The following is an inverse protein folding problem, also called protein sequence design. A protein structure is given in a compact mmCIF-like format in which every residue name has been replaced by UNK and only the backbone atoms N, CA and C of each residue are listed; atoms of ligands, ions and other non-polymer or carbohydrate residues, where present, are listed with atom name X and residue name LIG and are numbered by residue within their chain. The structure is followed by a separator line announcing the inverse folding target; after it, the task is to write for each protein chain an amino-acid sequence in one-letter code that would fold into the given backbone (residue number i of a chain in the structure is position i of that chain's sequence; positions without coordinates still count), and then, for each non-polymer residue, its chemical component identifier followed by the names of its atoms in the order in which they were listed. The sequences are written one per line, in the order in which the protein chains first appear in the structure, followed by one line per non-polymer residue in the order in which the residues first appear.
data_IF_097709221683
#
_entry.id   IF_097709221683
#
_cell.length_a   1.000
_cell.length_b   1.000
_cell.length_c   1.000
_cell.angle_alpha   90.00
_cell.angle_beta   90.00
_cell.angle_gamma   90.00
#
_symmetry.space_group_name_H-M   'P 1'
#
loop_
_entity.id
_entity.type
_entity.pdbx_description
1 polymer ?
#
# COMPACT_ATOMS: atom_id res chain seq x y z
N UNK A 1 -17.42 0.68 -31.18
CA UNK A 1 -17.74 1.08 -29.76
C UNK A 1 -16.79 1.25 -29.15
N UNK A 2 -16.12 2.52 -29.08
CA UNK A 2 -15.63 3.87 -27.73
C UNK A 2 -16.07 3.48 -27.06
N UNK A 3 -15.62 2.51 -25.68
CA UNK A 3 -16.20 2.54 -23.99
C UNK A 3 -15.53 4.18 -24.05
N UNK A 4 -16.52 5.07 -23.79
CA UNK A 4 -16.44 5.99 -22.65
C UNK A 4 -15.65 5.73 -21.72
N UNK A 5 -14.04 6.69 -21.41
CA UNK A 5 -13.54 6.11 -20.63
C UNK A 5 -13.63 6.79 -19.29
N UNK A 6 -14.42 5.68 -18.49
CA UNK A 6 -14.95 6.36 -17.35
C UNK A 6 -13.42 6.76 -16.42
N UNK A 7 -13.33 7.82 -15.82
CA UNK A 7 -12.50 7.86 -15.00
C UNK A 7 -12.37 7.22 -14.18
N UNK A 8 -10.75 6.89 -13.53
CA UNK A 8 -10.72 6.66 -12.14
C UNK A 8 -11.30 6.92 -10.86
N UNK A 9 -12.38 6.12 -10.45
CA UNK A 9 -12.96 6.65 -9.59
C UNK A 9 -12.22 7.07 -7.55
N UNK A 10 -11.54 6.82 -7.99
CA UNK A 10 -10.29 7.07 -6.67
C UNK A 10 -9.18 7.98 -6.74
N UNK A 11 -9.09 8.71 -5.32
CA UNK A 11 -8.72 9.88 -5.25
C UNK A 11 -7.48 9.96 -4.45
N UNK A 12 -6.36 10.65 -4.30
CA UNK A 12 -5.51 10.88 -3.70
C UNK A 12 -5.71 10.92 -1.87
N UNK A 13 -5.15 10.02 -0.98
CA UNK A 13 -5.28 9.84 0.25
C UNK A 13 -6.62 8.97 0.81
N UNK A 14 -7.57 8.43 -0.64
CA UNK A 14 -8.20 7.44 0.20
C UNK A 14 -7.44 6.51 0.39
N UNK A 15 -8.79 5.60 1.35
CA UNK A 15 -8.42 4.45 1.93
C UNK A 15 -8.98 3.05 1.39
N UNK A 16 -7.86 2.23 0.52
CA UNK A 16 -8.76 1.04 -0.49
C UNK A 16 -8.21 -0.32 0.51
N UNK A 17 -8.96 -1.15 0.11
CA UNK A 17 -8.68 -2.82 0.12
C UNK A 17 -7.80 -3.29 -0.37
N UNK A 18 -7.09 -4.24 -0.66
CA UNK A 18 -6.22 -4.76 -1.77
C UNK A 18 -7.09 -6.33 -2.16
N UNK A 19 -7.51 -6.16 -2.99
CA UNK A 19 -8.17 -7.84 -3.17
C UNK A 19 -7.42 -8.26 -4.37
N UNK A 20 -6.36 -9.26 -3.55
CA UNK A 20 -5.44 -10.33 -4.47
C UNK A 20 -5.78 -11.38 -5.44
N UNK A 21 -7.27 -11.52 -5.49
CA UNK A 21 -7.93 -12.35 -6.76
C UNK A 21 -6.97 -12.64 -7.43
N UNK A 22 -6.20 -13.39 -8.26
CA UNK A 22 -5.81 -14.00 -9.11
C UNK A 22 -4.54 -13.19 -9.64
N UNK A 23 -4.17 -11.90 -8.60
CA UNK A 23 -2.70 -11.20 -9.21
C UNK A 23 -1.68 -11.61 -8.07
N UNK A 24 -0.54 -12.00 -8.91
CA UNK A 24 0.64 -12.84 -8.16
C UNK A 24 1.51 -11.65 -7.51
N UNK A 25 1.31 -10.23 -7.83
CA UNK A 25 2.18 -9.40 -7.51
C UNK A 25 1.90 -8.99 -5.59
N UNK A 26 0.46 -9.61 -5.42
CA UNK A 26 -0.56 -9.10 -4.37
C UNK A 26 -0.55 -10.39 -3.44
N UNK A 27 0.38 -11.80 -3.85
CA UNK A 27 0.21 -12.98 -3.13
C UNK A 27 0.67 -12.50 -2.22
N UNK A 28 -0.61 -12.83 -0.45
CA UNK A 28 0.03 -12.99 0.43
C UNK A 28 -0.55 -11.35 1.66
N UNK A 29 -1.59 -10.24 0.35
CA UNK A 29 -1.79 -9.24 0.33
C UNK A 29 -2.82 -8.37 0.37
N UNK A 30 -4.00 -10.02 0.06
CA UNK A 30 -5.45 -9.82 0.29
C UNK A 30 -5.43 -9.62 1.48
N UNK A 31 -7.19 -8.66 1.36
CA UNK A 31 -7.77 -8.35 3.16
C UNK A 31 -6.48 -7.17 3.81
N UNK A 32 -5.35 -6.93 2.98
CA UNK A 32 -4.90 -5.61 3.53
C UNK A 32 -5.26 -4.06 2.93
N UNK A 33 -5.06 -3.13 3.65
CA UNK A 33 -5.42 -2.09 3.30
C UNK A 33 -4.38 -1.18 2.96
N UNK A 34 -4.23 0.16 2.21
CA UNK A 34 -3.50 0.78 1.53
C UNK A 34 -4.22 2.17 1.27
N UNK A 35 -3.19 3.22 1.59
CA UNK A 35 -3.71 4.22 0.59
C UNK A 35 -2.89 4.81 -0.43
N UNK A 36 -4.24 5.68 -1.22
CA UNK A 36 -3.68 6.05 -2.78
C UNK A 36 -3.19 6.99 -2.73
N UNK A 37 -1.62 6.78 -3.07
CA UNK A 37 -0.68 8.09 -3.28
C UNK A 37 -0.85 8.46 -4.83
N UNK A 38 -1.47 8.13 -6.00
CA UNK A 38 -1.24 8.22 -7.53
C UNK A 38 -2.47 7.88 -7.90
N UNK A 39 -3.29 8.34 -8.69
CA UNK A 39 -4.32 8.26 -9.32
C UNK A 39 -4.23 7.76 -10.76
N UNK A 40 -3.74 6.68 -11.88
CA UNK A 40 -3.55 6.49 -12.87
C UNK A 40 -4.72 6.16 -13.68
N UNK A 41 -4.42 6.04 -14.92
CA UNK A 41 -5.77 6.04 -15.96
C UNK A 41 -6.48 4.34 -15.17
N UNK A 42 -5.94 3.19 -15.33
CA UNK A 42 -5.96 2.16 -14.84
C UNK A 42 -5.82 1.50 -13.65
N UNK A 43 -5.13 2.18 -13.07
CA UNK A 43 -4.93 1.54 -11.65
C UNK A 43 -4.38 2.82 -10.78
N UNK A 44 -4.06 3.11 -9.58
CA UNK A 44 -3.95 3.81 -8.36
C UNK A 44 -2.16 2.99 -7.97
N UNK A 45 -1.70 3.74 -7.63
CA UNK A 45 -0.29 3.06 -6.76
C UNK A 45 -0.85 3.68 -4.82
N UNK A 46 -0.90 2.35 -4.14
CA UNK A 46 -1.24 2.68 -3.22
C UNK A 46 0.35 2.09 -2.25
N UNK A 47 0.01 2.94 -1.06
CA UNK A 47 1.52 2.95 0.09
C UNK A 47 0.57 2.02 1.18
N UNK A 48 1.08 0.85 1.35
CA UNK A 48 1.42 -0.14 2.44
C UNK A 48 2.18 -0.18 3.92
N UNK A 49 1.84 -0.59 4.47
CA UNK A 49 2.67 -0.37 6.00
C UNK A 49 4.78 -1.12 5.07
N UNK A 50 4.04 -1.99 4.46
CA UNK A 50 5.55 -2.51 3.77
C UNK A 50 6.00 -1.94 2.69
N UNK A 51 5.40 -0.78 2.00
CA UNK A 51 5.89 0.05 0.93
C UNK A 51 4.46 0.30 -0.35
N UNK A 52 5.24 0.55 -1.46
CA UNK A 52 4.61 0.88 -2.54
C UNK A 52 4.00 0.00 -3.45
N UNK A 53 2.98 -0.19 -4.14
CA UNK A 53 2.52 -1.25 -5.13
C UNK A 53 1.30 -0.26 -6.11
N UNK A 54 2.00 -0.81 -7.44
CA UNK A 54 0.77 -0.57 -7.96
C UNK A 54 -0.39 -1.15 -8.82
N UNK A 55 -1.39 -1.03 -8.65
CA UNK A 55 -2.46 -1.72 -8.44
C UNK A 55 -3.88 -1.77 -9.30
N UNK A 56 -4.24 -2.58 -10.12
CA UNK A 56 -5.12 -2.21 -11.37
C UNK A 56 -6.71 -2.00 -10.93
N UNK A 57 -7.54 -0.83 -10.89
CA UNK A 57 -8.58 -1.12 -10.33
C UNK A 57 -9.59 -1.91 -9.83
N UNK A 58 -10.04 -3.15 -10.47
CA UNK A 58 -10.25 -4.46 -9.99
C UNK A 58 -9.55 -5.09 -9.21
N UNK A 59 -8.43 -4.81 -8.79
CA UNK A 59 -8.40 -5.19 -7.37
C UNK A 59 -7.91 -4.21 -6.00
N UNK A 60 -8.73 -3.18 -6.16
CA UNK A 60 -9.20 -2.37 -5.34
C UNK A 60 -10.57 -2.30 -4.89
N UNK A 61 -11.07 -2.39 -3.68
CA UNK A 61 -12.36 -1.54 -2.90
C UNK A 61 -11.89 -0.64 -2.11
N UNK A 62 -12.72 0.77 -2.31
CA UNK A 62 -12.81 1.47 -1.64
C UNK A 62 -13.33 1.36 0.03
N UNK A 63 -12.73 1.72 0.91
CA UNK A 63 -13.95 2.07 2.06
C UNK A 63 -14.80 2.71 2.38
N UNK A 64 -14.73 4.20 1.53
CA UNK A 64 -15.39 4.91 1.39
C UNK A 64 -15.65 5.68 2.64
N UNK A 65 -14.61 5.94 3.35
CA UNK A 65 -13.92 6.44 4.37
C UNK A 65 -14.09 8.39 4.11
N UNK A 66 -14.96 9.07 4.85
CA UNK A 66 -14.64 10.60 5.00
C UNK A 66 -13.40 10.77 5.10
N UNK A 67 -12.90 12.34 4.68
CA UNK A 67 -11.86 12.62 4.48
C UNK A 67 -10.94 13.00 6.07
N UNK A 68 -11.80 13.32 6.73
CA UNK A 68 -10.84 13.04 8.60
C UNK A 68 -10.79 11.58 8.83
N UNK A 69 -11.63 10.62 8.11
CA UNK A 69 -11.16 9.04 8.44
C UNK A 69 -10.07 8.64 8.00
N UNK A 70 -9.84 9.37 6.52
CA UNK A 70 -8.72 9.36 6.19
C UNK A 70 -7.29 9.20 6.45
N UNK A 71 -7.49 11.05 6.68
CA UNK A 71 -6.25 11.76 7.68
C UNK A 71 -5.79 10.51 9.03
N UNK A 72 -6.65 10.32 9.78
CA UNK A 72 -6.67 9.29 10.85
C UNK A 72 -5.88 7.74 10.58
N UNK A 73 -6.35 7.18 9.28
CA UNK A 73 -5.53 6.30 8.63
C UNK A 73 -4.15 6.40 8.63
N UNK A 74 -4.09 7.93 7.63
CA UNK A 74 -2.55 8.09 7.02
C UNK A 74 -1.73 8.48 8.31
N UNK A 75 -1.94 8.97 9.67
CA UNK A 75 -1.29 8.85 11.04
C UNK A 75 -0.84 7.13 11.36
N UNK A 76 -1.94 6.45 10.93
CA UNK A 76 -1.58 4.95 11.69
C UNK A 76 -0.69 4.20 10.82
N UNK A 77 -0.69 4.54 9.43
CA UNK A 77 0.06 4.15 8.72
C UNK A 77 1.65 4.45 8.39
N UNK A 78 1.86 5.52 8.80
CA UNK A 78 2.96 6.30 8.83
C UNK A 78 3.62 5.89 9.97
N UNK A 79 2.80 5.28 11.44
CA UNK A 79 3.47 5.18 12.18
C UNK A 79 3.71 3.98 12.17
N UNK A 80 3.12 2.86 11.56
CA UNK A 80 3.60 1.58 11.84
C UNK A 80 4.59 1.02 10.51
N UNK A 81 4.81 2.35 9.44
CA UNK A 81 5.73 1.99 8.45
C UNK A 81 7.26 2.83 9.41
N UNK A 82 7.22 3.49 10.63
CA UNK A 82 8.81 3.71 11.22
C UNK A 82 8.48 2.39 12.14
N UNK A 83 7.87 1.83 12.69
CA UNK A 83 7.98 0.99 13.37
C UNK A 83 8.27 -0.55 12.59
N UNK A 84 8.28 -0.61 11.24
CA UNK A 84 8.97 -1.30 10.62
C UNK A 84 10.00 -1.47 10.07
N UNK A 85 10.25 -0.07 9.79
CA UNK A 85 11.84 0.42 9.30
C UNK A 85 12.63 0.29 10.75
N UNK A 86 12.38 0.71 11.60
CA UNK A 86 13.08 0.30 13.16
C UNK A 86 13.46 -1.24 13.60
N UNK A 87 12.77 -1.98 13.16
CA UNK A 87 12.40 -3.46 13.55
C UNK A 87 13.49 -3.98 12.45
N UNK A 88 13.57 -3.89 11.06
CA UNK A 88 14.48 -4.01 10.12
C UNK A 88 16.02 -3.48 10.36
N UNK A 89 16.52 -2.05 10.69
CA UNK A 89 17.49 -2.24 11.05
C UNK A 89 18.06 -2.89 12.45
N UNK A 90 17.47 -2.97 12.95
CA UNK A 90 17.34 -4.03 14.71
C UNK A 90 18.09 -5.38 14.39
N UNK A 91 17.47 -5.64 13.37
CA UNK A 91 17.46 -6.85 12.45
C UNK A 91 18.33 -7.64 11.66
N UNK A 92 18.74 -6.46 11.44
CA UNK A 92 20.17 -6.30 10.14
C UNK A 92 20.75 -5.91 10.62
N UNK A 93 21.16 -4.86 11.44
CA UNK A 93 22.25 -4.69 12.30
C UNK A 93 23.22 -5.42 12.62
N UNK A 94 23.03 -6.62 13.49
CA UNK A 94 23.80 -7.55 14.05
C UNK A 94 24.21 -8.75 13.11
N UNK A 95 23.48 -8.67 12.20
CA UNK A 95 23.54 -10.26 10.38
C UNK A 95 25.02 -9.13 10.02
N UNK A 96 25.22 -7.91 10.25
CA UNK A 96 26.37 -6.92 9.62
C UNK A 96 27.66 -7.07 10.55
N UNK A 97 27.18 -6.81 11.52
CA UNK A 97 28.40 -6.97 12.61
C UNK A 97 28.57 -8.02 13.13
N UNK A 98 28.31 -9.23 12.29
CA UNK A 98 29.54 -10.55 12.90
C UNK A 98 30.91 -9.81 12.11
N UNK A 99 31.91 -10.15 13.15
CA UNK A 99 33.57 -10.70 12.59
C UNK A 99 33.21 -11.54 11.70
N UNK A 100 33.96 -11.79 10.10
CA UNK A 100 34.48 -12.72 9.92
C UNK A 100 35.32 -12.95 10.40
N UNK A 101 35.19 -14.22 11.31
CA UNK A 101 36.36 -14.50 12.31
C UNK A 101 37.50 -15.00 10.80
N UNK A 102 39.10 -14.35 10.97
CA UNK A 102 40.32 -14.94 10.12
C UNK A 102 40.57 -16.49 10.44
#
# INVERSE_FOLDING_TARGET
MERTKAQNPYRVGEVCLLIAKDNPDLRGKGGNWGIVNHVGEFSCTVTMWDGEYTVGLQHLKSYNYLPAECQQMQVICDRLARIYSDLLEETVNPLFSCPLEP
#
